data_IF_238230099278
#
_entry.id   IF_238230099278
#
_cell.length_a   1.000
_cell.length_b   1.000
_cell.length_c   1.000
_cell.angle_alpha   90.00
_cell.angle_beta   90.00
_cell.angle_gamma   90.00
#
_symmetry.space_group_name_H-M   'P 1'
#
loop_
_entity.id
_entity.type
_entity.pdbx_description
1 polymer ?
#
# COMPACT_ATOMS: atom_id res chain seq x y z
N UNK A 1 -24.69 4.52 12.92
CA UNK A 1 -23.57 4.34 11.74
C UNK A 1 -23.27 2.86 12.01
N UNK A 2 -23.82 2.32 10.69
CA UNK A 2 -23.56 1.05 10.97
C UNK A 2 -22.06 0.55 10.64
N UNK A 3 -21.08 0.20 12.25
CA UNK A 3 -19.49 -0.18 11.76
C UNK A 3 -19.30 -1.62 11.08
N UNK A 4 -18.42 -0.92 9.83
CA UNK A 4 -18.91 -1.95 9.02
C UNK A 4 -16.61 -2.75 9.34
N UNK A 5 -16.77 -3.85 9.74
CA UNK A 5 -15.89 -4.45 10.07
C UNK A 5 -15.43 -5.63 9.18
N UNK A 6 -15.46 -5.53 8.00
CA UNK A 6 -14.97 -6.46 6.87
C UNK A 6 -13.98 -7.96 7.58
N UNK A 7 -14.61 -8.89 7.73
CA UNK A 7 -13.23 -10.23 7.93
C UNK A 7 -12.15 -10.32 6.84
N UNK A 8 -10.87 -10.14 6.81
CA UNK A 8 -9.95 -10.34 5.90
C UNK A 8 -9.95 -12.13 5.50
N UNK A 9 -9.79 -12.47 4.48
CA UNK A 9 -9.97 -14.17 4.12
C UNK A 9 -8.84 -14.12 4.02
N UNK A 10 -8.49 -15.70 4.29
CA UNK A 10 -7.18 -16.18 4.32
C UNK A 10 -6.21 -16.56 3.35
N UNK A 11 -5.36 -15.99 3.64
CA UNK A 11 -4.00 -16.30 2.46
C UNK A 11 -4.30 -14.88 1.37
N UNK A 12 -4.86 -13.67 2.38
CA UNK A 12 -4.38 -12.15 1.95
C UNK A 12 -3.20 -11.50 2.64
N UNK A 13 -2.18 -11.75 2.34
CA UNK A 13 -1.56 -10.79 3.03
C UNK A 13 -1.99 -8.97 3.57
N UNK A 14 -1.96 -8.69 4.66
CA UNK A 14 -2.07 -7.08 4.86
C UNK A 14 -1.14 -6.94 6.23
N UNK A 15 -1.16 -5.59 6.38
CA UNK A 15 -0.61 -5.08 7.50
C UNK A 15 -1.80 -4.37 8.25
N UNK A 16 -2.26 -4.57 9.77
CA UNK A 16 -3.11 -3.74 10.45
C UNK A 16 -2.23 -2.60 11.06
N UNK A 17 -3.03 -1.60 11.19
CA UNK A 17 -2.92 -0.49 12.46
C UNK A 17 -2.58 -0.98 13.71
N UNK A 18 -3.00 -2.25 14.61
CA UNK A 18 -2.55 -2.93 15.34
C UNK A 18 -1.36 -2.70 15.52
N UNK A 19 -0.55 -3.44 13.78
CA UNK A 19 0.74 -4.31 13.89
C UNK A 19 1.65 -2.92 13.97
N UNK A 20 1.23 -2.06 13.09
CA UNK A 20 1.89 -0.63 12.80
C UNK A 20 2.33 0.12 14.11
N UNK A 21 1.57 0.70 14.74
CA UNK A 21 1.75 1.69 15.82
C UNK A 21 2.01 0.88 17.30
N UNK A 22 1.76 -0.31 17.44
CA UNK A 22 2.22 -1.17 18.65
C UNK A 22 1.46 -0.97 20.03
N UNK A 23 0.34 -0.22 19.75
CA UNK A 23 -0.16 0.27 20.63
C UNK A 23 -1.62 0.19 20.19
N UNK A 24 -2.79 -0.78 21.31
CA UNK A 24 -4.13 -1.00 21.54
C UNK A 24 -4.69 0.19 21.75
N UNK A 25 -5.46 1.22 20.86
CA UNK A 25 -6.16 2.27 21.36
C UNK A 25 -7.28 1.52 21.71
N UNK A 26 -7.38 1.44 23.21
CA UNK A 26 -8.67 0.29 23.44
C UNK A 26 -10.02 1.29 23.61
N UNK A 27 -9.87 2.63 22.87
CA UNK A 27 -11.24 3.35 22.75
C UNK A 27 -11.57 4.00 21.70
N UNK A 28 -10.63 3.87 20.48
CA UNK A 28 -10.78 3.40 19.12
C UNK A 28 -11.69 2.98 18.49
N UNK A 29 -12.76 4.23 17.81
CA UNK A 29 -13.64 3.36 16.83
C UNK A 29 -12.59 2.97 15.78
N UNK A 30 -12.38 1.12 15.11
CA UNK A 30 -12.29 0.84 14.47
C UNK A 30 -12.88 0.35 13.11
N UNK A 31 -12.50 0.66 11.83
CA UNK A 31 -13.76 0.66 11.00
C UNK A 31 -12.60 -0.64 9.65
N UNK A 32 -12.95 -1.89 9.36
CA UNK A 32 -12.44 -2.21 8.33
C UNK A 32 -13.10 -2.12 6.87
N UNK A 33 -12.54 -2.25 6.09
CA UNK A 33 -12.98 -2.55 4.39
C UNK A 33 -12.26 -3.32 3.88
N UNK A 34 -12.73 -4.95 3.18
CA UNK A 34 -11.70 -5.30 2.14
C UNK A 34 -12.30 -5.83 0.81
N UNK A 35 -11.63 -5.27 -0.01
CA UNK A 35 -12.48 -5.54 -1.24
C UNK A 35 -11.25 -6.22 -2.57
N UNK A 36 -11.60 -7.54 -3.17
CA UNK A 36 -11.06 -8.04 -4.00
C UNK A 36 -11.62 -7.82 -5.82
N UNK A 37 -10.83 -8.43 -6.60
CA UNK A 37 -11.09 -8.24 -7.63
C UNK A 37 -9.66 -9.08 -8.27
N UNK A 38 -10.04 -9.32 -9.65
CA UNK A 38 -9.38 -10.03 -10.47
C UNK A 38 -9.54 -9.84 -11.81
N UNK A 39 -8.28 -9.86 -12.73
CA UNK A 39 -8.76 -9.78 -14.75
C UNK A 39 -7.39 -11.18 -15.13
N UNK A 40 -7.73 -11.04 -15.75
CA UNK A 40 -6.76 -12.02 -16.80
C UNK A 40 -5.52 -11.68 -16.44
N UNK A 41 -4.95 -10.76 -16.68
CA UNK A 41 -3.61 -10.52 -16.43
C UNK A 41 -3.37 -10.17 -14.88
N UNK A 42 -4.21 -10.28 -13.82
CA UNK A 42 -3.75 -9.75 -12.26
C UNK A 42 -5.13 -10.31 -11.85
N UNK A 43 -4.26 -11.85 -11.16
CA UNK A 43 -4.94 -13.09 -10.86
C UNK A 43 -4.90 -13.17 -9.20
N UNK A 44 -4.47 -12.19 -8.23
CA UNK A 44 -5.21 -11.45 -7.03
C UNK A 44 -4.72 -9.93 -7.00
N UNK A 45 -5.77 -9.29 -6.97
CA UNK A 45 -5.94 -7.87 -6.40
C UNK A 45 -6.89 -7.67 -5.21
N UNK A 46 -6.77 -6.36 -4.34
CA UNK A 46 -7.23 -6.44 -3.43
C UNK A 46 -7.07 -4.90 -3.14
N UNK A 47 -7.84 -4.06 -2.59
CA UNK A 47 -7.84 -3.04 -1.49
C UNK A 47 -8.62 -3.37 -0.03
N UNK A 48 -7.08 -3.05 0.67
CA UNK A 48 -7.62 -3.12 2.27
C UNK A 48 -7.28 -1.79 2.41
N UNK A 49 -8.66 -1.57 3.71
CA UNK A 49 -8.95 -0.27 4.31
C UNK A 49 -8.80 -0.11 5.76
N UNK A 50 -7.57 0.38 6.67
CA UNK A 50 -8.15 0.49 7.93
C UNK A 50 -8.25 1.85 8.33
N UNK A 51 -8.91 2.45 9.12
CA UNK A 51 -9.19 3.55 10.20
C UNK A 51 -10.18 3.50 11.40
N UNK A 52 -8.81 4.12 12.05
CA UNK A 52 -9.56 4.54 13.78
C UNK A 52 -9.65 5.69 14.18
N UNK A 53 -10.44 6.03 14.57
CA UNK A 53 -11.14 7.34 15.08
C UNK A 53 -10.91 7.43 16.95
N UNK A 54 -9.58 8.43 16.82
CA UNK A 54 -9.08 8.54 17.91
C UNK A 54 -9.86 10.15 18.95
N UNK A 55 -11.13 10.53 18.33
CA UNK A 55 -11.97 11.38 19.41
C UNK A 55 -11.23 13.09 18.16
N UNK A 56 -9.72 13.09 19.00
CA UNK A 56 -9.29 14.02 18.69
C UNK A 56 -8.00 14.30 17.43
N UNK A 57 -8.34 12.88 16.82
CA UNK A 57 -6.80 12.23 15.95
C UNK A 57 -7.81 10.86 15.23
N UNK A 58 -7.39 11.23 13.98
CA UNK A 58 -7.53 9.33 13.38
C UNK A 58 -6.19 8.74 13.02
N UNK A 59 -6.01 6.99 12.92
CA UNK A 59 -5.08 7.03 12.11
C UNK A 59 -5.85 6.01 11.04
N UNK A 60 -5.29 5.95 9.84
CA UNK A 60 -5.55 4.76 8.59
C UNK A 60 -4.55 4.34 7.84
N UNK A 61 -4.43 3.12 7.41
CA UNK A 61 -4.00 2.70 6.64
C UNK A 61 -4.66 1.81 4.82
N UNK A 62 -4.37 2.43 4.43
CA UNK A 62 -4.99 1.92 2.96
C UNK A 62 -3.81 0.93 2.15
N UNK A 63 -4.11 -0.12 1.72
CA UNK A 63 -2.95 -1.23 0.98
C UNK A 63 -4.20 -1.74 -0.21
N UNK A 64 -3.20 -1.40 -1.36
CA UNK A 64 -3.76 -2.23 -2.52
C UNK A 64 -2.55 -2.90 -3.20
N UNK A 65 -2.77 -4.82 -3.55
CA UNK A 65 -1.79 -5.09 -3.68
C UNK A 65 -2.21 -5.44 -5.06
N UNK A 66 -1.49 -6.16 -5.88
CA UNK A 66 -1.46 -6.78 -6.93
C UNK A 66 -0.30 -8.02 -7.58
N UNK A 67 -1.13 -9.03 -7.90
CA UNK A 67 -0.34 -10.10 -8.31
C UNK A 67 -0.70 -10.34 -9.66
N UNK A 68 0.37 -9.97 -10.57
CA UNK A 68 0.17 -10.14 -11.96
C UNK A 68 1.06 -11.85 -12.58
N UNK A 69 0.39 -11.86 -13.66
CA UNK A 69 0.46 -13.16 -14.32
C UNK A 69 2.64 -13.27 -14.33
N UNK A 70 2.57 -12.05 -14.92
CA UNK A 70 4.21 -11.90 -14.91
C UNK A 70 5.13 -10.40 -14.15
N UNK A 71 6.07 -10.24 -14.40
CA UNK A 71 6.88 -8.90 -14.63
C UNK A 71 6.47 -7.88 -15.13
N UNK A 72 6.41 -8.37 -16.44
CA UNK A 72 5.87 -7.20 -17.82
C UNK A 72 4.50 -6.37 -17.07
N UNK A 73 3.59 -7.32 -16.70
CA UNK A 73 2.38 -6.23 -16.22
C UNK A 73 2.54 -5.77 -15.09
N UNK A 74 3.21 -6.61 -14.13
CA UNK A 74 3.30 -6.18 -12.68
C UNK A 74 4.12 -4.37 -13.14
N UNK A 75 5.20 -4.04 -14.24
CA UNK A 75 5.88 -2.93 -14.80
C UNK A 75 4.62 -2.35 -14.99
N UNK A 76 3.68 -2.43 -15.70
CA UNK A 76 2.37 -1.55 -16.22
C UNK A 76 1.85 -1.21 -15.63
N UNK A 77 1.15 -1.89 -14.24
CA UNK A 77 0.71 -1.41 -13.10
C UNK A 77 1.32 -0.44 -12.14
N UNK A 78 2.99 -1.11 -11.93
CA UNK A 78 3.19 0.27 -10.91
C UNK A 78 3.11 1.40 -11.72
N UNK A 79 3.70 1.73 -13.21
CA UNK A 79 4.00 3.01 -13.79
C UNK A 79 2.63 3.67 -14.01
N UNK A 80 1.40 2.92 -13.73
CA UNK A 80 -0.04 3.21 -14.20
C UNK A 80 -0.41 3.80 -12.52
N UNK A 81 0.41 3.28 -11.43
CA UNK A 81 -0.37 4.45 -10.26
C UNK A 81 0.73 4.87 -10.37
N UNK A 82 2.06 5.52 -10.35
CA UNK A 82 2.33 6.26 -10.72
C UNK A 82 2.16 7.56 -11.48
N UNK A 83 1.98 7.25 -12.53
CA UNK A 83 1.63 8.40 -13.20
C UNK A 83 0.20 8.71 -13.03
N UNK A 84 -1.02 8.12 -12.49
CA UNK A 84 -1.98 8.53 -11.94
C UNK A 84 -1.72 9.20 -10.93
N UNK A 85 -0.98 9.13 -9.59
CA UNK A 85 -0.36 10.09 -8.58
C UNK A 85 0.02 11.47 -9.26
N UNK A 86 0.89 11.49 -10.40
CA UNK A 86 1.34 12.81 -10.54
C UNK A 86 0.04 13.44 -11.63
N UNK A 87 -0.49 12.73 -12.35
CA UNK A 87 -2.05 13.56 -13.00
C UNK A 87 -2.78 14.08 -12.27
N UNK A 88 -3.05 13.74 -11.02
CA UNK A 88 -4.34 13.37 -10.39
C UNK A 88 -5.80 13.50 -11.33
N UNK A 89 -6.93 13.57 -10.42
CA UNK A 89 -7.70 13.55 -11.11
C UNK A 89 -8.59 14.58 -11.79
N UNK A 90 -9.18 14.97 -12.60
CA UNK A 90 -10.17 16.12 -13.48
C UNK A 90 -11.39 15.97 -12.75
N UNK A 91 -11.72 17.12 -11.85
CA UNK A 91 -13.06 17.03 -11.28
C UNK A 91 -13.71 18.91 -11.74
N UNK A 92 -14.79 19.13 -12.33
CA UNK A 92 -15.44 20.46 -12.54
C UNK A 92 -14.19 21.16 -13.04
N UNK A 93 -13.17 20.37 -14.27
CA UNK A 93 -12.16 21.79 -14.94
C UNK A 93 -11.16 22.02 -13.97
N UNK A 94 -10.98 21.35 -12.72
CA UNK A 94 -9.55 21.44 -12.23
C UNK A 94 -9.14 20.21 -11.77
N UNK A 95 -7.42 20.17 -12.01
CA UNK A 95 -7.10 19.23 -11.40
C UNK A 95 -6.55 18.73 -10.19
N UNK A 96 -7.00 18.06 -9.38
CA UNK A 96 -7.50 17.87 -7.88
C UNK A 96 -6.65 16.37 -7.45
N UNK A 97 -5.79 16.46 -6.15
CA UNK A 97 -4.96 15.36 -5.62
C UNK A 97 -3.78 14.83 -6.64
N UNK A 98 -3.21 15.76 -7.03
CA UNK A 98 -1.65 15.20 -7.53
C UNK A 98 -0.85 15.65 -6.90
N UNK A 99 0.04 14.50 -6.89
CA UNK A 99 1.30 14.28 -5.85
C UNK A 99 2.90 14.52 -6.47
N UNK A 100 3.75 15.05 -6.21
CA UNK A 100 4.61 14.72 -6.59
C UNK A 100 5.37 13.22 -6.12
N UNK A 101 6.13 13.12 -7.21
CA UNK A 101 6.67 11.41 -7.26
C UNK A 101 7.95 11.57 -7.38
N UNK A 102 8.91 10.82 -6.23
CA UNK A 102 9.94 10.81 -5.76
C UNK A 102 10.36 9.25 -6.61
N UNK A 103 11.43 8.89 -7.32
CA UNK A 103 11.99 8.25 -7.39
C UNK A 103 13.27 7.79 -7.00
N UNK A 104 13.73 7.12 -5.67
CA UNK A 104 14.70 6.96 -4.70
C UNK A 104 15.75 5.61 -5.02
N UNK A 105 16.87 5.68 -5.97
CA UNK A 105 17.34 4.63 -5.93
C UNK A 105 18.25 3.94 -4.96
N UNK A 106 18.53 4.85 -3.88
CA UNK A 106 19.22 4.73 -2.96
C UNK A 106 18.58 3.26 -2.05
N UNK A 107 17.09 3.83 -1.71
CA UNK A 107 15.97 3.33 -0.66
C UNK A 107 15.72 2.04 -1.75
N UNK A 108 15.43 2.23 -3.12
CA UNK A 108 15.15 1.37 -3.87
C UNK A 108 15.99 -0.23 -3.31
N UNK A 109 17.48 0.12 -3.64
CA UNK A 109 18.20 -1.00 -3.25
C UNK A 109 18.36 -1.56 -2.37
N UNK A 110 18.15 -0.42 -1.02
CA UNK A 110 17.93 -0.62 0.38
C UNK A 110 16.60 -1.65 0.86
N UNK A 111 15.45 -1.44 -0.01
CA UNK A 111 14.38 -2.46 0.14
C UNK A 111 14.38 -3.35 -0.53
N UNK A 112 15.70 -4.02 -2.05
CA UNK A 112 16.01 -4.93 -2.77
C UNK A 112 14.62 -4.70 -3.59
N UNK A 113 13.91 -3.91 -3.63
CA UNK A 113 12.88 -3.49 -5.02
C UNK A 113 13.27 -3.50 -6.62
N UNK A 114 12.58 -4.40 -7.27
CA UNK A 114 12.83 -4.05 -8.71
C UNK A 114 12.41 -2.32 -9.29
N UNK A 115 11.13 -1.55 -8.27
CA UNK A 115 11.15 -0.31 -9.00
C UNK A 115 10.36 -0.19 -8.06
N UNK A 116 10.90 1.00 -6.87
CA UNK A 116 10.33 2.36 -5.65
C UNK A 116 9.76 3.55 -6.59
N UNK A 117 8.96 3.79 -5.66
CA UNK A 117 8.22 5.08 -5.89
C UNK A 117 7.73 5.87 -4.78
N UNK A 118 7.73 6.94 -4.42
CA UNK A 118 7.39 7.48 -3.26
C UNK A 118 6.51 8.57 -3.64
N UNK A 119 5.29 9.54 -2.81
CA UNK A 119 5.38 10.92 -2.81
C UNK A 119 6.28 11.74 -1.92
N UNK A 120 6.67 12.80 -2.37
CA UNK A 120 7.20 13.84 -1.96
C UNK A 120 6.91 13.80 -0.36
N UNK A 121 5.58 13.99 0.12
CA UNK A 121 5.70 13.68 1.52
C UNK A 121 5.88 12.33 2.60
N UNK A 122 6.28 11.92 1.36
CA UNK A 122 6.23 10.42 2.16
C UNK A 122 4.98 9.46 2.70
N UNK A 123 4.56 9.94 2.66
CA UNK A 123 2.65 9.39 3.05
C UNK A 123 2.14 8.03 2.26
N UNK A 124 2.99 8.14 1.09
CA UNK A 124 2.81 7.19 0.14
C UNK A 124 4.08 6.44 -0.67
N UNK A 125 4.08 4.76 -0.18
CA UNK A 125 4.78 4.17 -1.62
C UNK A 125 4.11 3.08 -2.49
N UNK A 126 4.63 2.98 -3.27
CA UNK A 126 4.81 2.12 -5.05
C UNK A 126 6.03 1.29 -4.61
N UNK A 127 5.80 -0.35 -4.62
CA UNK A 127 7.42 -0.75 -4.70
C UNK A 127 6.78 -2.10 -5.57
N UNK A 128 7.75 -2.60 -6.20
CA UNK A 128 7.00 -3.82 -6.82
C UNK A 128 8.27 -4.92 -7.14
N UNK A 129 7.97 -6.46 -6.71
CA UNK A 129 8.97 -7.32 -6.90
C UNK A 129 8.75 -8.61 -7.90
N UNK A 130 9.35 -8.70 -9.03
CA UNK A 130 8.47 -9.66 -9.84
C UNK A 130 7.76 -9.17 -10.54
N UNK A 131 6.39 -10.17 -10.27
CA UNK A 131 4.90 -9.78 -10.21
C UNK A 131 4.07 -9.55 -9.43
N UNK A 132 4.73 -8.61 -8.37
CA UNK A 132 3.88 -8.32 -7.34
C UNK A 132 4.28 -6.73 -7.16
N UNK A 133 3.18 -6.20 -7.20
CA UNK A 133 2.65 -4.96 -6.65
C UNK A 133 2.35 -4.18 -5.48
N UNK A 134 2.65 -3.68 -4.25
CA UNK A 134 2.30 -2.86 -3.51
C UNK A 134 1.63 -1.42 -3.52
N UNK A 135 0.76 -0.85 -3.27
CA UNK A 135 0.93 0.41 -3.18
C UNK A 135 0.14 0.61 -1.66
N UNK A 136 0.92 1.26 -0.67
CA UNK A 136 0.41 1.58 0.34
C UNK A 136 0.50 3.02 0.90
N UNK A 137 -0.96 3.58 1.09
CA UNK A 137 -0.94 4.72 1.63
C UNK A 137 -1.29 4.85 3.06
N UNK A 138 -0.84 5.82 3.63
CA UNK A 138 -0.61 6.09 5.21
C UNK A 138 -0.67 7.37 5.18
N UNK A 139 -2.25 8.14 5.05
CA UNK A 139 -2.15 9.75 5.08
C UNK A 139 -2.36 10.13 6.65
N UNK A 140 -2.59 9.50 7.46
CA UNK A 140 -2.24 9.16 9.00
C UNK A 140 -0.58 9.44 9.37
N UNK A 141 0.25 9.13 9.00
CA UNK A 141 1.79 9.39 9.50
C UNK A 141 1.90 8.03 10.09
N UNK A 142 1.11 6.62 10.21
CA UNK A 142 1.91 6.16 11.25
C UNK A 142 2.59 5.08 11.05
N UNK A 143 3.35 5.14 9.69
CA UNK A 143 4.24 4.40 9.25
C UNK A 143 5.16 5.47 8.82
N UNK A 144 6.51 5.05 9.20
CA UNK A 144 7.74 5.65 8.32
C UNK A 144 8.17 4.39 7.65
N UNK A 145 8.29 5.06 6.18
CA UNK A 145 9.03 4.13 5.23
C UNK A 145 10.84 3.83 5.41
N UNK A 146 11.32 4.75 5.87
CA UNK A 146 12.18 4.78 6.42
C UNK A 146 13.15 3.87 7.48
N UNK A 147 11.93 3.67 8.51
CA UNK A 147 12.11 2.73 9.35
C UNK A 147 12.37 1.28 9.36
N UNK A 148 13.64 0.56 9.78
CA UNK A 148 13.92 -0.30 9.17
C UNK A 148 12.80 -1.67 9.67
N UNK A 149 11.83 -1.76 11.06
CA UNK A 149 11.10 -2.46 11.19
C UNK A 149 9.65 -2.81 10.41
N UNK A 150 9.18 -1.07 10.19
CA UNK A 150 8.14 -1.08 8.58
C UNK A 150 8.57 -1.74 7.48
N UNK A 151 10.07 -1.31 7.11
CA UNK A 151 10.49 -1.98 5.84
C UNK A 151 10.39 -3.64 6.25
N UNK A 152 10.75 -4.29 7.12
CA UNK A 152 10.75 -5.93 7.54
C UNK A 152 9.89 -6.11 7.38
N UNK A 153 8.88 -5.43 8.03
CA UNK A 153 7.15 -6.13 8.36
C UNK A 153 6.37 -6.22 6.92
N UNK A 154 6.77 -5.19 5.80
CA UNK A 154 6.20 -4.96 4.93
C UNK A 154 6.93 -6.01 3.92
N UNK A 155 8.32 -6.51 3.84
CA UNK A 155 8.69 -7.24 2.73
C UNK A 155 8.44 -9.08 3.41
N UNK A 156 8.43 -9.10 4.79
CA UNK A 156 7.54 -10.27 5.00
C UNK A 156 6.45 -10.70 4.50
N UNK A 157 5.86 -9.75 4.71
CA UNK A 157 4.37 -10.11 4.57
C UNK A 157 3.88 -10.06 3.37
N UNK A 158 4.04 -9.28 2.06
CA UNK A 158 3.59 -9.13 0.60
C UNK A 158 4.76 -9.94 -0.22
N UNK A 159 6.28 -10.06 0.43
CA UNK A 159 7.00 -10.45 -0.91
C UNK A 159 7.84 -11.52 -0.38
N UNK A 160 7.61 -12.13 0.54
CA UNK A 160 8.23 -13.72 1.78
C UNK A 160 8.32 -14.67 0.49
N UNK A 161 9.17 -15.14 0.40
CA UNK A 161 9.43 -16.53 -0.76
C UNK A 161 9.59 -15.88 -2.73
N UNK A 162 10.42 -14.70 -2.68
CA UNK A 162 11.13 -14.02 -3.62
C UNK A 162 12.12 -14.29 -3.72
N UNK A 163 12.72 -14.98 -3.20
CA UNK A 163 13.91 -15.31 -3.35
C UNK A 163 14.36 -16.20 -4.61
N UNK A 164 14.82 -15.15 -5.77
CA UNK A 164 15.28 -15.90 -7.04
C UNK A 164 16.36 -17.55 -6.64
N UNK A 165 15.58 -18.52 -7.39
CA UNK A 165 15.79 -19.77 -7.97
C UNK A 165 17.53 -19.08 -8.62
N UNK A 166 18.66 -19.35 -8.12
CA UNK A 166 19.74 -19.00 -8.59
C UNK A 166 20.39 -20.65 -9.61
#
# INVERSE_FOLDING_TARGET
EIYKVDSVPEGYPIITLKEISKEISQRGVLSREFRQSMSPFVHKHYTYYEYENLGNSSKSIRIKYYEAINSYFADIIFNGITEKLEKGMKWRGMTIFTKNIITDDEMRKLWDMDNLALTEERNEIIIQKGNKVLHVDNYAGVMDFNDIETRELIISRFFSGSTVEN
#
